data_IF_792221078639
#
_entry.id   IF_792221078639
#
_cell.length_a   1.000
_cell.length_b   1.000
_cell.length_c   1.000
_cell.angle_alpha   90.00
_cell.angle_beta   90.00
_cell.angle_gamma   90.00
#
_symmetry.space_group_name_H-M   'P 1'
#
loop_
_entity.id
_entity.type
_entity.pdbx_description
1 polymer ?
#
# COMPACT_ATOMS: atom_id res chain seq x y z
N UNK A 1 -2.92 14.45 1.91
CA UNK A 1 -3.49 13.31 1.90
C UNK A 1 -2.24 12.59 1.04
N UNK A 2 -2.12 12.31 -0.13
CA UNK A 2 -1.47 10.52 -0.91
C UNK A 2 -0.25 10.64 0.02
N UNK A 3 0.49 11.93 0.38
CA UNK A 3 1.96 12.19 0.54
C UNK A 3 2.33 11.70 1.97
N UNK A 4 1.39 11.33 2.76
CA UNK A 4 1.62 10.63 4.04
C UNK A 4 1.61 9.08 4.08
N UNK A 5 0.68 8.66 3.20
CA UNK A 5 0.77 7.17 3.18
C UNK A 5 2.24 6.69 2.96
N UNK A 6 3.47 7.27 2.81
CA UNK A 6 4.14 6.81 2.43
C UNK A 6 4.11 6.14 0.85
N UNK A 7 3.17 6.45 -0.21
CA UNK A 7 2.88 5.72 -1.16
C UNK A 7 4.00 6.64 -2.33
N UNK A 8 4.22 7.61 -1.72
CA UNK A 8 4.82 8.64 -2.43
C UNK A 8 6.43 8.42 -2.38
N UNK A 9 6.87 7.28 -1.54
CA UNK A 9 8.02 6.86 -1.34
C UNK A 9 8.79 6.21 -2.48
N UNK A 10 8.68 6.65 -3.81
CA UNK A 10 9.26 6.91 -4.87
C UNK A 10 10.54 7.63 -5.22
N UNK A 11 10.43 8.75 -3.96
CA UNK A 11 11.53 9.86 -4.67
C UNK A 11 12.74 9.66 -3.91
N UNK A 12 12.98 8.20 -3.39
CA UNK A 12 14.30 8.01 -3.62
C UNK A 12 14.90 7.37 -4.33
N UNK A 13 15.98 7.71 -5.06
CA UNK A 13 16.46 7.63 -6.51
C UNK A 13 17.31 6.56 -5.94
N UNK A 14 17.17 5.09 -6.85
CA UNK A 14 17.44 4.11 -7.08
C UNK A 14 16.71 2.76 -7.04
N UNK A 15 17.01 2.16 -8.13
CA UNK A 15 16.32 0.69 -8.15
C UNK A 15 16.60 0.12 -6.69
N UNK A 16 15.77 -0.22 -5.85
CA UNK A 16 15.85 -1.29 -4.36
C UNK A 16 15.68 -2.61 -5.44
N UNK A 17 16.83 -3.63 -5.06
CA UNK A 17 17.18 -4.48 -5.32
C UNK A 17 16.69 -5.76 -5.22
N UNK A 18 15.32 -5.37 -3.86
CA UNK A 18 14.69 -6.05 -3.25
C UNK A 18 13.33 -5.49 -2.07
N UNK A 19 12.29 -6.16 -2.28
CA UNK A 19 11.14 -5.46 -1.86
C UNK A 19 11.65 -5.08 0.02
N UNK A 20 10.78 -4.12 0.54
CA UNK A 20 11.03 -4.67 2.05
C UNK A 20 9.87 -5.60 2.65
N UNK A 21 9.16 -5.61 2.23
CA UNK A 21 8.36 -6.55 2.31
C UNK A 21 8.66 -8.07 2.09
N UNK A 22 9.21 -8.14 1.22
CA UNK A 22 10.20 -9.86 0.74
C UNK A 22 10.67 -10.06 1.76
N UNK A 23 12.03 -9.17 1.98
CA UNK A 23 12.89 -8.96 3.21
C UNK A 23 12.29 -9.39 4.85
N UNK A 24 11.40 -8.35 5.02
CA UNK A 24 10.48 -9.13 6.03
C UNK A 24 9.88 -10.25 6.14
N UNK A 25 9.11 -10.91 4.88
CA UNK A 25 8.61 -12.52 4.91
C UNK A 25 9.62 -13.06 4.96
N UNK A 26 11.02 -12.78 4.58
CA UNK A 26 11.88 -13.88 4.41
C UNK A 26 12.45 -14.03 5.82
N UNK A 27 12.35 -13.13 6.95
CA UNK A 27 12.70 -13.30 8.29
C UNK A 27 11.91 -13.83 9.13
N UNK A 28 10.45 -14.18 8.74
CA UNK A 28 10.07 -14.48 9.82
C UNK A 28 9.28 -15.52 9.29
N UNK A 29 9.21 -15.95 7.92
CA UNK A 29 8.49 -17.20 7.35
C UNK A 29 9.87 -18.26 6.58
N UNK A 30 10.87 -17.35 6.21
CA UNK A 30 12.48 -18.57 6.12
C UNK A 30 12.15 -18.11 4.21
N UNK A 31 13.45 -19.31 4.26
CA UNK A 31 13.25 -19.72 2.54
C UNK A 31 13.93 -20.85 2.35
N UNK A 32 13.41 -20.93 0.88
CA UNK A 32 13.41 -22.13 0.35
C UNK A 32 14.95 -22.59 -0.38
N UNK A 33 15.06 -23.32 -0.61
CA UNK A 33 16.70 -24.02 -0.91
C UNK A 33 17.46 -23.37 -2.19
N UNK A 34 16.61 -22.35 -2.64
CA UNK A 34 16.97 -21.14 -3.96
C UNK A 34 17.02 -20.02 -2.92
N UNK A 35 16.89 -19.86 -1.76
CA UNK A 35 17.16 -18.61 -1.24
C UNK A 35 15.88 -17.21 -1.54
N UNK A 36 14.64 -18.37 -1.73
CA UNK A 36 13.56 -17.03 -2.25
C UNK A 36 12.63 -17.66 -0.59
N UNK A 37 11.59 -16.49 -0.43
CA UNK A 37 10.71 -16.89 0.53
C UNK A 37 10.06 -17.75 0.28
N UNK A 38 10.04 -18.78 1.72
CA UNK A 38 9.32 -19.95 1.27
C UNK A 38 7.77 -20.19 1.09
N UNK A 39 7.09 -19.19 1.31
CA UNK A 39 5.56 -19.50 1.38
C UNK A 39 5.36 -18.73 -0.12
N UNK A 40 5.02 -19.31 -1.06
CA UNK A 40 5.08 -19.15 -2.24
C UNK A 40 3.44 -18.04 -2.59
N UNK A 41 2.36 -18.26 -1.20
CA UNK A 41 1.11 -17.62 -1.41
C UNK A 41 1.55 -16.31 -1.09
N UNK A 42 2.54 -15.95 -0.11
CA UNK A 42 3.39 -14.49 0.03
C UNK A 42 3.60 -14.35 -0.83
N UNK A 43 4.98 -15.06 -1.22
CA UNK A 43 5.45 -14.20 -2.26
C UNK A 43 4.98 -13.65 -3.76
N UNK A 44 3.79 -14.77 -4.22
CA UNK A 44 2.83 -14.16 -5.06
C UNK A 44 2.01 -12.93 -4.35
N UNK A 45 1.76 -12.60 -3.42
CA UNK A 45 0.77 -11.72 -2.69
C UNK A 45 1.47 -10.13 -2.85
N UNK A 46 3.41 -10.29 -2.15
CA UNK A 46 3.94 -9.74 -2.36
C UNK A 46 4.29 -9.07 -3.59
N UNK A 47 4.29 -9.64 -4.53
CA UNK A 47 5.25 -9.47 -6.13
C UNK A 47 4.10 -8.77 -6.80
N UNK A 48 2.55 -9.17 -6.66
CA UNK A 48 1.53 -8.85 -7.15
C UNK A 48 1.51 -7.30 -6.36
N UNK A 49 1.86 -6.85 -4.80
CA UNK A 49 1.39 -5.94 -4.44
C UNK A 49 2.73 -4.79 -4.80
N UNK A 50 4.03 -5.27 -5.06
CA UNK A 50 4.40 -3.91 -5.40
C UNK A 50 4.95 -4.00 -6.91
N UNK A 51 4.24 -4.60 -8.01
CA UNK A 51 3.78 -4.45 -9.57
C UNK A 51 2.64 -3.15 -9.42
N UNK A 52 1.42 -3.70 -8.86
CA UNK A 52 0.45 -2.62 -8.62
C UNK A 52 0.91 -1.04 -7.99
N UNK A 53 1.71 -0.95 -7.04
CA UNK A 53 2.66 -0.13 -6.08
C UNK A 53 3.77 1.16 -7.38
N UNK A 54 4.21 -0.02 -8.25
CA UNK A 54 5.05 0.68 -9.46
C UNK A 54 3.68 1.06 -10.33
N UNK A 55 2.77 0.15 -10.84
CA UNK A 55 1.58 1.01 -12.03
C UNK A 55 0.66 2.11 -11.21
N UNK A 56 0.65 2.12 -10.27
CA UNK A 56 0.28 3.50 -9.39
C UNK A 56 1.04 4.53 -9.25
N UNK A 57 2.27 4.24 -8.98
CA UNK A 57 3.37 5.48 -8.91
C UNK A 57 3.35 5.92 -10.48
N UNK A 58 3.24 5.03 -11.63
CA UNK A 58 3.11 5.82 -13.03
C UNK A 58 1.80 6.38 -13.18
N UNK A 59 0.68 5.97 -12.88
CA UNK A 59 -0.75 6.39 -12.66
C UNK A 59 -0.78 8.08 -12.01
N UNK A 60 -0.01 8.01 -11.11
CA UNK A 60 0.09 9.15 -10.09
C UNK A 60 1.05 10.33 -11.14
N UNK A 61 2.04 9.83 -11.66
CA UNK A 61 2.45 10.72 -12.81
C UNK A 61 2.06 10.92 -14.19
N UNK A 62 1.31 10.17 -14.61
CA UNK A 62 0.22 10.79 -15.34
C UNK A 62 -0.57 11.69 -14.93
N UNK A 63 -1.13 11.13 -13.81
CA UNK A 63 -2.70 12.69 -13.34
C UNK A 63 -1.49 13.79 -13.09
N UNK A 64 -0.70 13.57 -12.89
CA UNK A 64 0.07 15.18 -12.24
C UNK A 64 0.58 15.93 -13.55
N UNK A 65 0.65 15.03 -14.90
CA UNK A 65 1.12 15.89 -16.44
C UNK A 65 -0.28 16.20 -16.41
N UNK A 66 -1.49 15.15 -16.23
CA UNK A 66 -2.61 15.40 -17.02
C UNK A 66 -3.36 16.98 -16.46
N UNK A 67 -2.60 17.25 -15.14
CA UNK A 67 -3.61 18.26 -14.32
C UNK A 67 -2.63 19.28 -14.93
N UNK A 68 -1.36 19.39 -15.61
CA UNK A 68 -0.72 20.38 -15.90
C UNK A 68 -1.65 20.97 -16.94
N UNK A 69 -2.09 20.28 -17.99
CA UNK A 69 -2.76 20.60 -18.90
C UNK A 69 -4.27 20.85 -19.34
N UNK A 70 -4.75 21.07 -17.38
CA UNK A 70 -6.13 21.43 -17.66
C UNK A 70 -7.10 19.78 -17.54
N UNK A 71 -6.74 18.63 -17.37
CA UNK A 71 -7.44 17.81 -17.60
C UNK A 71 -8.18 17.37 -16.07
N UNK A 72 -8.71 16.13 -16.40
CA UNK A 72 -10.14 15.97 -15.03
C UNK A 72 -9.77 16.12 -14.02
N UNK A 73 -10.05 16.90 -13.02
CA UNK A 73 -9.87 17.17 -11.52
C UNK A 73 -10.46 16.07 -10.46
N UNK A 74 -11.69 15.06 -10.82
CA UNK A 74 -12.14 14.32 -10.08
C UNK A 74 -10.97 12.70 -10.33
N UNK A 75 -10.24 12.94 -10.92
CA UNK A 75 -8.73 11.84 -10.87
C UNK A 75 -7.92 12.10 -9.44
N UNK A 76 -8.12 12.93 -8.56
CA UNK A 76 -7.72 12.60 -7.22
C UNK A 76 -8.33 11.70 -6.57
N UNK A 77 -9.74 11.94 -6.67
CA UNK A 77 -10.53 10.19 -5.86
C UNK A 77 -10.00 8.91 -6.45
N UNK A 78 -9.43 9.07 -7.72
CA UNK A 78 -9.04 7.90 -8.00
C UNK A 78 -7.39 7.66 -7.08
N UNK A 79 -6.85 8.52 -7.09
CA UNK A 79 -5.34 8.41 -6.16
C UNK A 79 -5.87 8.07 -4.53
N UNK A 80 -6.61 8.89 -4.53
CA UNK A 80 -7.38 8.56 -3.12
C UNK A 80 -7.61 7.28 -2.65
N UNK A 81 -8.49 6.73 -3.07
CA UNK A 81 -9.29 5.41 -3.12
C UNK A 81 -7.96 4.14 -3.31
N UNK A 82 -7.27 4.15 -4.03
CA UNK A 82 -6.63 3.21 -4.92
C UNK A 82 -5.31 3.30 -3.30
N UNK A 83 -4.46 4.17 -3.34
CA UNK A 83 -3.65 4.55 -2.44
C UNK A 83 -4.16 3.83 -1.16
N UNK A 84 -5.01 4.30 -0.64
CA UNK A 84 -5.82 3.93 0.87
C UNK A 84 -6.27 2.54 0.90
N UNK A 85 -6.13 1.94 -0.15
CA UNK A 85 -6.22 0.18 -0.37
C UNK A 85 -5.43 -0.72 -0.39
N UNK A 86 -4.48 0.06 -1.31
CA UNK A 86 -2.53 -0.84 -1.58
C UNK A 86 -2.07 -0.19 0.08
N UNK A 87 -2.41 1.08 1.04
CA UNK A 87 -1.58 1.22 1.72
C UNK A 87 -2.28 0.21 3.15
N UNK A 88 -3.65 -0.26 3.14
CA UNK A 88 -4.10 -1.09 4.11
C UNK A 88 -3.65 -2.55 3.35
N UNK A 89 -3.54 -3.37 2.60
CA UNK A 89 -3.49 -3.99 1.71
C UNK A 89 -1.66 -4.22 2.02
N UNK A 90 -0.67 -3.50 2.06
CA UNK A 90 0.69 -3.64 2.56
C UNK A 90 0.77 -3.78 4.13
N UNK A 91 -0.08 -3.72 4.94
CA UNK A 91 0.51 -3.68 6.44
C UNK A 91 -0.41 -5.47 6.90
N UNK A 92 -1.44 -5.78 5.74
CA UNK A 92 -2.41 -6.50 5.78
C UNK A 92 -1.38 -8.22 5.70
N UNK A 93 -0.06 -7.98 4.74
CA UNK A 93 0.77 -8.40 3.94
C UNK A 93 1.50 -8.84 5.15
N UNK A 94 2.31 -7.34 5.61
CA UNK A 94 3.21 -7.34 6.47
C UNK A 94 2.99 -7.80 8.01
N UNK A 95 1.43 -7.84 8.37
CA UNK A 95 1.02 -8.52 9.67
C UNK A 95 0.93 -10.04 9.31
N UNK A 96 0.52 -10.90 7.35
CA UNK A 96 0.66 -12.10 7.75
C UNK A 96 1.84 -12.98 7.98
N UNK A 97 2.74 -12.12 7.11
CA UNK A 97 4.56 -12.68 7.04
C UNK A 97 5.25 -12.79 8.41
N UNK A 98 4.42 -11.83 9.25
CA UNK A 98 5.15 -11.66 11.42
C UNK A 98 4.28 -12.27 11.78
N UNK A 99 2.67 -13.43 11.50
CA UNK A 99 2.09 -14.29 12.06
C UNK A 99 1.87 -13.48 13.36
N UNK A 100 1.87 -14.33 14.52
CA UNK A 100 1.99 -13.81 16.14
C UNK A 100 2.65 -12.79 16.68
N UNK A 101 3.78 -12.89 16.05
CA UNK A 101 4.64 -11.12 16.28
C UNK A 101 3.56 -10.19 16.14
N UNK A 102 2.94 -10.42 14.58
CA UNK A 102 2.18 -8.54 14.35
C UNK A 102 1.30 -8.78 15.22
N UNK A 103 0.63 -9.08 16.35
CA UNK A 103 -0.22 -9.18 17.20
C UNK A 103 0.35 -8.44 18.42
N UNK A 104 1.38 -8.06 18.73
CA UNK A 104 1.88 -7.18 20.14
C UNK A 104 1.37 -5.99 19.81
N UNK A 105 1.12 -5.10 21.26
CA UNK A 105 0.64 -4.17 21.57
C UNK A 105 1.93 -2.88 22.01
N UNK A 106 2.50 -3.70 23.18
CA UNK A 106 3.42 -3.10 23.78
C UNK A 106 4.06 -4.06 24.68
N UNK A 107 5.35 -3.85 24.87
CA UNK A 107 6.32 -4.87 25.56
C UNK A 107 6.92 -5.75 25.42
N UNK A 108 7.74 -6.61 25.80
CA UNK A 108 7.87 -7.78 25.44
C UNK A 108 6.97 -9.14 25.29
N UNK A 109 6.76 -9.96 25.07
CA UNK A 109 8.23 -10.58 24.00
C UNK A 109 8.39 -9.48 22.82
N UNK A 110 7.53 -8.11 22.22
CA UNK A 110 7.46 -7.56 21.18
C UNK A 110 8.71 -7.00 20.47
N UNK A 111 9.30 -7.27 19.28
CA UNK A 111 10.48 -6.02 19.25
C UNK A 111 9.91 -5.13 19.06
N UNK A 112 10.35 -3.69 18.72
CA UNK A 112 10.26 -2.30 18.57
C UNK A 112 9.39 -2.15 17.31
N UNK A 113 10.42 -2.85 16.08
CA UNK A 113 9.85 -2.62 14.54
C UNK A 113 8.15 -3.53 14.66
N UNK A 114 8.54 -4.46 15.41
CA UNK A 114 7.08 -5.67 15.15
C UNK A 114 5.71 -4.31 16.11
N UNK A 115 6.13 -3.93 17.33
CA UNK A 115 4.64 -2.67 17.49
C UNK A 115 4.72 -1.93 16.67
N UNK A 116 6.00 -1.35 15.57
CA UNK A 116 5.25 -0.40 15.16
C UNK A 116 4.45 -0.52 13.69
N UNK A 117 4.95 -1.62 13.43
CA UNK A 117 4.20 -2.58 12.05
C UNK A 117 2.55 -2.67 12.53
N UNK A 118 2.42 -2.96 13.73
CA UNK A 118 1.23 -3.47 14.50
C UNK A 118 0.15 -2.17 14.74
N UNK A 119 0.74 -0.97 14.92
CA UNK A 119 0.03 -0.08 15.45
C UNK A 119 -0.03 1.16 13.66
N UNK A 120 0.67 1.09 12.88
CA UNK A 120 0.60 1.10 11.56
C UNK A 120 -0.19 0.82 10.83
N UNK A 121 -0.45 -0.66 11.33
CA UNK A 121 -1.63 -1.42 10.33
C UNK A 121 -2.84 -1.05 10.99
N UNK A 122 -3.10 -1.00 11.86
CA UNK A 122 -4.17 -0.11 12.68
C UNK A 122 -4.37 0.82 12.20
N UNK A 123 -3.82 1.78 12.10
CA UNK A 123 -3.57 3.45 11.69
C UNK A 123 -3.81 3.55 10.33
N UNK A 124 -3.47 2.42 9.68
CA UNK A 124 -3.93 2.58 7.88
C UNK A 124 -5.61 2.19 7.98
N UNK A 125 -6.58 1.35 8.64
CA UNK A 125 -7.95 1.59 8.65
C UNK A 125 -8.44 3.07 8.59
N UNK A 126 -8.09 3.85 9.06
CA UNK A 126 -8.08 4.92 9.03
C UNK A 126 -8.29 5.69 7.57
N UNK A 127 -7.37 5.22 7.11
CA UNK A 127 -7.16 5.51 5.38
C UNK A 127 -8.18 5.32 4.64
N UNK A 128 -9.20 4.37 4.78
CA UNK A 128 -10.33 4.29 3.59
C UNK A 128 -11.76 5.49 4.27
N UNK A 129 -11.33 6.29 5.32
CA UNK A 129 -12.42 7.21 5.56
C UNK A 129 -12.17 8.53 5.53
N UNK A 130 -10.59 9.07 6.48
CA UNK A 130 -10.15 10.30 6.24
C UNK A 130 -9.52 10.74 5.02
N UNK A 131 -10.17 12.23 4.87
CA UNK A 131 -10.04 13.19 3.44
C UNK A 131 -10.62 12.37 2.73
N UNK A 132 -12.23 11.92 2.51
CA UNK A 132 -13.38 11.13 1.94
C UNK A 132 -13.23 9.66 1.94
N UNK A 133 -14.73 8.89 2.69
CA UNK A 133 -14.41 8.03 2.49
C UNK A 133 -14.31 7.01 1.43
N UNK A 134 -14.04 5.76 1.19
CA UNK A 134 -14.12 5.20 -0.05
C UNK A 134 -15.38 5.51 -0.52
N UNK A 135 -16.63 5.06 -0.33
CA UNK A 135 -17.89 4.99 -0.78
C UNK A 135 -18.11 6.58 -1.68
N UNK A 136 -17.41 7.27 -0.78
CA UNK A 136 -17.65 8.96 -1.73
C UNK A 136 -16.83 8.94 -2.84
N UNK A 137 -15.38 8.84 -2.62
CA UNK A 137 -14.70 8.59 -3.74
C UNK A 137 -14.75 7.67 -4.54
N UNK A 138 -15.71 6.40 -4.54
CA UNK A 138 -15.90 5.70 -5.36
C UNK A 138 -17.49 6.31 -6.41
N UNK A 139 -18.08 7.09 -5.96
CA UNK A 139 -19.27 7.77 -5.93
C UNK A 139 -18.49 8.94 -7.09
N UNK A 140 -17.62 9.69 -6.54
CA UNK A 140 -17.42 10.78 -7.22
C UNK A 140 -16.44 10.35 -8.70
N UNK A 141 -16.17 9.00 -8.24
CA UNK A 141 -15.18 8.35 -9.72
C UNK A 141 -16.27 8.21 -10.88
N UNK A 142 -17.04 7.17 -10.51
CA UNK A 142 -18.78 6.74 -11.17
C UNK A 142 -18.86 8.51 -11.61
N UNK A 143 -19.20 9.08 -10.74
CA UNK A 143 -20.11 10.42 -11.75
C UNK A 143 -19.25 11.09 -12.76
N UNK A 144 -17.32 11.43 -12.18
CA UNK A 144 -16.80 12.51 -12.50
C UNK A 144 -16.12 12.03 -13.64
N UNK A 145 -15.69 10.69 -13.62
CA UNK A 145 -14.80 10.07 -13.94
C UNK A 145 -15.24 9.23 -15.12
N UNK A 146 -16.36 8.51 -14.92
CA UNK A 146 -16.82 7.29 -15.79
C UNK A 146 -18.20 7.97 -16.54
N UNK A 147 -18.55 8.95 -16.05
CA UNK A 147 -19.92 10.03 -16.61
C UNK A 147 -21.44 9.20 -16.46
N UNK A 148 -21.31 8.33 -15.20
CA UNK A 148 -22.58 7.87 -14.89
C UNK A 148 -23.77 8.46 -14.52
N UNK A 149 -24.76 7.91 -14.93
CA UNK A 149 -25.87 8.77 -13.89
C UNK A 149 -26.33 8.83 -12.62
N UNK A 150 -26.93 10.03 -11.83
CA UNK A 150 -27.15 10.01 -10.76
C UNK A 150 -28.03 8.77 -10.07
#
# INVERSE_FOLDING_TARGET
>A
MISGMGLATGAGSGPRKTSGMAELGKRYVGTDEKNRLDDAQLRTKIAKHDLNSRAFTLTLQRMAEDAKTGGPSATASMGKYYGSEQNKLRYEIMLQAMGTSGLGWEGEPFAPEELAITREWLRSKANSIEGGTSEINLNVISKRVLDLPD
#
